data_IF_102688250262
#
_entry.id   IF_102688250262
#
_cell.length_a   1.000
_cell.length_b   1.000
_cell.length_c   1.000
_cell.angle_alpha   90.00
_cell.angle_beta   90.00
_cell.angle_gamma   90.00
#
_symmetry.space_group_name_H-M   'P 1'
#
loop_
_entity.id
_entity.type
_entity.pdbx_description
1 polymer ?
#
# COMPACT_ATOMS: atom_id res chain seq x y z
N UNK A 1 -0.53 13.49 9.56
CA UNK A 1 -1.89 12.48 9.05
C UNK A 1 -2.15 11.61 9.99
N UNK A 2 -3.48 11.35 9.81
CA UNK A 2 -4.63 10.34 10.92
C UNK A 2 -4.06 8.75 9.93
N UNK A 3 -4.26 7.85 10.84
CA UNK A 3 -3.93 6.36 10.33
C UNK A 3 -5.54 6.25 9.35
N UNK A 4 -6.45 6.46 9.80
CA UNK A 4 -7.44 6.41 9.04
C UNK A 4 -7.19 6.95 7.38
N UNK A 5 -6.92 8.42 7.24
CA UNK A 5 -6.46 8.81 6.61
C UNK A 5 -5.71 8.07 5.15
N UNK A 6 -4.62 7.46 5.86
CA UNK A 6 -3.81 6.90 4.77
C UNK A 6 -4.32 5.82 4.38
N UNK A 7 -5.18 4.86 5.53
CA UNK A 7 -5.90 4.06 4.81
C UNK A 7 -6.29 3.83 3.69
N UNK A 8 -7.85 4.94 3.78
CA UNK A 8 -9.08 5.55 3.27
C UNK A 8 -7.87 5.73 1.39
N UNK A 9 -6.94 6.96 1.46
CA UNK A 9 -6.12 6.99 0.86
C UNK A 9 -5.59 5.41 -0.29
N UNK A 10 -4.77 5.08 0.29
CA UNK A 10 -4.23 3.58 -0.03
C UNK A 10 -5.25 2.57 -0.95
N UNK A 11 -6.43 2.48 -0.58
CA UNK A 11 -7.90 1.93 -0.76
C UNK A 11 -8.56 2.90 -1.91
N UNK A 12 -8.60 3.63 -2.23
CA UNK A 12 -9.67 4.73 -3.09
C UNK A 12 -7.88 4.28 -3.74
N UNK A 13 -6.87 4.70 -3.94
CA UNK A 13 -5.88 4.73 -5.10
C UNK A 13 -6.17 3.36 -5.67
N UNK A 14 -5.96 2.12 -4.72
CA UNK A 14 -5.91 0.81 -5.78
C UNK A 14 -7.15 0.39 -5.79
N UNK A 15 -8.08 0.69 -5.49
CA UNK A 15 -9.41 0.77 -5.72
C UNK A 15 -10.12 1.53 -7.31
N UNK A 16 -8.83 2.50 -7.94
CA UNK A 16 -9.30 3.00 -9.01
C UNK A 16 -8.51 2.12 -10.59
N UNK A 17 -7.69 1.42 -9.62
CA UNK A 17 -6.95 0.26 -10.48
C UNK A 17 -7.92 -1.08 -10.44
N UNK A 18 -8.17 -1.78 -9.41
CA UNK A 18 -8.88 -3.01 -9.30
C UNK A 18 -10.15 -2.64 -8.19
N UNK A 19 -11.64 -2.71 -8.27
CA UNK A 19 -12.45 -2.83 -7.12
C UNK A 19 -12.23 -3.94 -6.75
N UNK A 20 -12.53 -4.96 -7.39
CA UNK A 20 -12.90 -6.35 -7.19
C UNK A 20 -11.35 -7.46 -6.45
N UNK A 21 -10.25 -6.85 -6.40
CA UNK A 21 -9.34 -8.05 -5.96
C UNK A 21 -8.02 -7.32 -5.23
N UNK A 22 -8.43 -6.10 -4.38
CA UNK A 22 -7.32 -5.04 -3.49
C UNK A 22 -7.99 -5.31 -2.01
N UNK A 23 -6.75 -5.83 -1.30
CA UNK A 23 -6.63 -5.89 0.05
C UNK A 23 -6.01 -4.61 0.16
N UNK A 24 -5.71 -3.63 1.21
CA UNK A 24 -4.58 -3.06 1.85
C UNK A 24 -4.88 -3.17 3.23
N UNK A 25 -3.22 -3.45 4.23
CA UNK A 25 -3.44 -3.67 5.15
C UNK A 25 -1.80 -3.76 6.41
N UNK A 26 -1.60 -3.45 7.27
CA UNK A 26 -0.61 -2.80 7.84
C UNK A 26 0.10 -4.16 8.14
N UNK A 27 1.39 -3.99 7.67
CA UNK A 27 2.22 -5.51 8.13
C UNK A 27 2.96 -5.21 9.58
N UNK A 28 3.80 -3.80 9.61
CA UNK A 28 4.11 -3.46 10.66
C UNK A 28 3.73 -2.01 11.17
N UNK A 29 4.01 -2.01 12.35
CA UNK A 29 4.32 -0.46 12.88
C UNK A 29 5.27 -0.47 14.40
N UNK A 30 5.40 0.68 13.76
CA UNK A 30 6.87 0.96 14.95
C UNK A 30 6.35 2.52 15.44
N UNK A 31 6.53 2.68 16.71
CA UNK A 31 6.11 4.12 17.50
C UNK A 31 7.72 4.35 17.18
N UNK A 32 7.75 5.79 16.45
CA UNK A 32 8.62 6.56 16.74
C UNK A 32 9.34 7.49 17.80
N UNK A 33 7.96 8.11 18.44
CA UNK A 33 7.66 9.14 19.23
C UNK A 33 6.26 9.51 20.23
N UNK A 34 6.24 9.95 20.99
CA UNK A 34 4.65 10.43 21.39
C UNK A 34 4.01 10.94 20.01
N UNK A 35 3.31 10.35 20.18
CA UNK A 35 1.75 10.61 18.99
C UNK A 35 2.61 10.02 17.52
N UNK A 36 3.45 10.02 17.39
CA UNK A 36 4.20 9.18 15.72
C UNK A 36 4.77 7.66 15.71
N UNK A 37 4.19 7.63 14.52
CA UNK A 37 4.34 6.07 13.96
C UNK A 37 4.83 5.95 12.24
N UNK A 38 5.79 4.98 12.35
CA UNK A 38 5.91 4.82 10.94
C UNK A 38 5.77 3.18 10.87
N UNK A 39 4.96 2.83 9.44
CA UNK A 39 4.15 1.73 9.19
C UNK A 39 4.36 0.91 7.78
N UNK A 40 4.57 -0.01 7.85
CA UNK A 40 4.67 -0.68 6.59
C UNK A 40 3.37 -1.49 5.88
N UNK A 41 2.90 -0.93 4.97
CA UNK A 41 1.44 -1.40 4.23
C UNK A 41 1.84 -2.26 3.16
N UNK A 42 1.07 -3.28 3.06
CA UNK A 42 1.21 -3.95 1.91
C UNK A 42 -0.94 -3.68 1.14
N UNK A 43 -0.33 -2.83 -0.01
CA UNK A 43 -1.52 -3.56 -1.07
C UNK A 43 -1.59 -4.56 -1.85
N UNK A 44 -2.18 -5.76 -1.65
CA UNK A 44 -2.46 -7.02 -2.38
C UNK A 44 -3.27 -7.08 -4.05
N UNK A 45 -2.73 -7.64 -4.37
CA UNK A 45 -3.99 -7.56 -5.69
C UNK A 45 -3.38 -9.07 -6.83
N UNK A 46 -4.45 -9.20 -7.66
CA UNK A 46 -4.19 -10.49 -8.94
C UNK A 46 -3.32 -9.70 -9.74
N UNK A 47 -2.31 -10.40 -10.10
CA UNK A 47 -0.69 -9.80 -11.01
C UNK A 47 -1.64 -9.41 -12.34
N UNK A 48 -1.55 -8.32 -12.77
CA UNK A 48 -2.07 -8.03 -14.09
C UNK A 48 -1.22 -6.68 -14.49
N UNK A 49 -0.23 -6.94 -15.73
CA UNK A 49 0.75 -6.23 -16.00
C UNK A 49 0.34 -4.78 -16.53
N UNK A 50 -0.54 -4.54 -17.16
CA UNK A 50 -1.25 -3.37 -17.20
C UNK A 50 -1.43 -1.94 -15.93
N UNK A 51 -2.21 -2.55 -14.84
CA UNK A 51 -3.03 -2.18 -13.85
C UNK A 51 -1.73 -2.18 -12.73
N UNK A 52 -0.71 -3.09 -12.50
CA UNK A 52 0.76 -3.23 -11.65
C UNK A 52 1.25 -2.19 -12.39
N UNK A 53 2.09 -1.80 -13.60
CA UNK A 53 2.84 -0.64 -14.11
C UNK A 53 1.59 0.73 -13.70
N UNK A 54 0.20 0.44 -14.31
CA UNK A 54 -0.34 1.59 -13.43
C UNK A 54 -0.47 2.47 -12.30
N UNK A 55 -0.57 1.15 -11.06
CA UNK A 55 -0.73 1.12 -10.13
C UNK A 55 0.68 1.80 -9.84
N UNK A 56 1.84 1.02 -9.41
CA UNK A 56 3.37 1.27 -9.54
C UNK A 56 3.68 3.00 -9.54
N UNK A 57 3.73 3.22 -10.91
CA UNK A 57 3.80 4.51 -11.28
C UNK A 57 2.79 5.71 -10.22
N UNK A 58 1.53 5.12 -9.83
CA UNK A 58 0.28 6.22 -9.35
C UNK A 58 1.31 6.17 -7.81
N UNK A 59 2.01 5.27 -7.21
CA UNK A 59 2.20 5.00 -5.82
C UNK A 59 3.34 5.98 -6.08
N UNK A 60 4.64 5.93 -6.97
CA UNK A 60 5.60 6.62 -6.97
C UNK A 60 5.04 8.43 -6.88
N UNK A 61 4.16 8.51 -7.60
CA UNK A 61 3.47 9.91 -7.76
C UNK A 61 3.54 10.40 -6.36
N UNK A 62 2.89 9.54 -5.43
CA UNK A 62 2.42 10.02 -3.93
C UNK A 62 3.90 10.98 -3.14
N UNK A 63 4.87 10.08 -3.51
CA UNK A 63 5.96 10.15 -3.05
C UNK A 63 6.99 11.70 -3.44
N UNK A 64 6.83 11.60 -4.93
CA UNK A 64 7.19 12.89 -5.34
C UNK A 64 6.70 13.39 -5.47
N UNK A 65 4.95 14.06 -5.09
CA UNK A 65 4.04 14.75 -4.53
C UNK A 65 4.26 15.28 -2.86
N UNK A 66 5.29 14.74 -2.64
CA UNK A 66 5.18 15.38 -1.21
C UNK A 66 4.40 14.94 -0.03
N UNK A 67 3.65 13.78 -0.53
CA UNK A 67 3.24 12.40 0.52
C UNK A 67 4.33 12.09 1.42
N UNK A 68 4.29 12.00 2.34
CA UNK A 68 4.58 10.97 3.67
C UNK A 68 4.72 9.50 3.44
N UNK A 69 4.45 9.07 2.17
CA UNK A 69 4.10 7.31 1.86
C UNK A 69 4.81 6.92 0.82
N UNK A 70 5.74 5.94 0.71
CA UNK A 70 7.22 5.92 -0.14
C UNK A 70 6.64 4.45 -0.49
N UNK A 71 7.03 4.56 -1.74
CA UNK A 71 7.30 3.12 -2.59
C UNK A 71 8.66 2.23 -2.20
N UNK A 72 8.03 1.20 -1.83
CA UNK A 72 9.61 0.26 -1.42
C UNK A 72 9.84 -0.61 -2.84
N UNK A 73 8.38 -1.60 -2.77
CA UNK A 73 8.83 -2.64 -4.00
C UNK A 73 7.75 -3.10 -4.08
N UNK A 74 7.47 -4.02 -5.46
CA UNK A 74 6.61 -5.14 -5.81
C UNK A 74 7.31 -6.43 -5.98
N UNK A 75 6.62 -7.60 -5.35
CA UNK A 75 6.82 -8.74 -5.61
C UNK A 75 5.48 -9.51 -5.81
N UNK A 76 5.51 -10.62 -6.87
CA UNK A 76 4.56 -11.55 -6.88
C UNK A 76 5.22 -12.91 -5.84
N UNK A 77 3.49 -12.93 -5.43
CA UNK A 77 4.00 -14.69 -4.32
C UNK A 77 2.19 -14.81 -4.70
N UNK A 78 2.54 -16.59 -4.04
CA UNK A 78 2.26 -17.96 -4.42
C UNK A 78 1.04 -17.82 -2.95
N UNK A 79 -0.44 -17.90 -2.63
CA UNK A 79 -0.84 -17.98 -1.77
C UNK A 79 -1.66 -19.77 -2.10
N UNK A 80 -0.61 -20.49 -0.98
CA UNK A 80 -0.99 -21.94 -1.30
C UNK A 80 -2.43 -22.08 -0.90
N UNK A 81 -3.32 -21.25 0.06
CA UNK A 81 -4.54 -21.48 0.65
C UNK A 81 -6.04 -21.38 -0.19
N UNK A 82 -5.31 -20.37 -1.42
CA UNK A 82 -6.89 -20.43 -2.72
C UNK A 82 -5.96 -20.64 -4.08
N UNK A 83 -4.61 -21.13 -3.79
CA UNK A 83 -4.24 -21.97 -5.50
C UNK A 83 -3.73 -20.19 -6.26
N UNK A 84 -3.94 -19.48 -5.41
CA UNK A 84 -3.95 -17.92 -6.51
C UNK A 84 -2.57 -17.06 -6.43
N UNK A 85 -2.14 -16.91 -7.75
CA UNK A 85 -0.98 -15.34 -7.93
C UNK A 85 -1.49 -14.12 -7.04
N UNK A 86 -0.63 -13.92 -6.13
CA UNK A 86 -0.94 -12.00 -6.17
C UNK A 86 0.63 -11.74 -6.37
N UNK A 87 -0.15 -10.25 -6.33
CA UNK A 87 0.91 -9.12 -6.28
C UNK A 87 0.94 -8.40 -5.33
N UNK A 88 1.68 -8.32 -4.58
CA UNK A 88 1.90 -7.04 -3.03
C UNK A 88 2.75 -6.21 -3.58
N UNK A 89 2.39 -5.15 -2.74
CA UNK A 89 3.18 -3.72 -3.58
C UNK A 89 3.31 -3.04 -1.72
N UNK A 90 4.82 -2.89 -1.01
CA UNK A 90 5.02 -2.65 0.22
C UNK A 90 5.08 -1.26 -0.27
N UNK A 91 4.44 -0.21 0.76
CA UNK A 91 4.59 0.99 1.05
C UNK A 91 5.40 0.94 2.26
N UNK A 92 5.92 2.22 2.92
CA UNK A 92 6.32 2.67 4.02
C UNK A 92 5.53 4.07 4.59
N UNK A 93 5.69 4.40 5.14
CA UNK A 93 5.01 5.84 5.94
C UNK A 93 4.31 6.11 7.08
N UNK A 94 4.74 7.39 7.28
CA UNK A 94 4.92 7.93 8.39
C UNK A 94 3.44 8.55 8.82
N UNK A 95 3.12 8.44 9.70
CA UNK A 95 1.86 9.01 10.59
C UNK A 95 1.20 9.52 11.94
N UNK A 96 0.45 10.32 12.18
CA UNK A 96 0.16 10.40 14.07
C UNK A 96 -1.03 10.07 14.22
N UNK A 97 -1.07 9.69 15.49
CA UNK A 97 -2.45 9.00 16.16
C UNK A 97 -2.96 9.89 16.93
N UNK A 98 -4.37 11.00 16.46
CA UNK A 98 -4.96 12.14 17.24
C UNK A 98 -5.65 11.01 18.43
#
# INVERSE_FOLDING_TARGET
>A
MDEQSVIKELEDIANTYDKSSVSVFFVARNRINAGKYSASIVIRTIPDREKSAALTKKLMELFINGKEIHFERSYISFVEEKGLRVEDFELSCEFDIE
#
